data_IF_866290134033
#
_entry.id   IF_866290134033
#
_cell.length_a   1.000
_cell.length_b   1.000
_cell.length_c   1.000
_cell.angle_alpha   90.00
_cell.angle_beta   90.00
_cell.angle_gamma   90.00
#
_symmetry.space_group_name_H-M   'P 1'
#
loop_
_entity.id
_entity.type
_entity.pdbx_description
1 polymer ?
#
# COMPACT_ATOMS: atom_id res chain seq x y z
N UNK A 1 7.11 13.31 -36.81
CA UNK A 1 6.91 12.02 -35.97
C UNK A 1 7.46 12.13 -35.15
N UNK A 2 7.37 12.17 -33.79
CA UNK A 2 7.43 12.17 -32.23
C UNK A 2 8.20 10.70 -31.94
N UNK A 3 9.38 10.92 -31.83
CA UNK A 3 10.28 10.12 -31.23
C UNK A 3 9.57 8.92 -29.93
N UNK A 4 8.54 8.39 -29.95
CA UNK A 4 7.58 8.41 -29.08
C UNK A 4 7.61 6.71 -28.27
N UNK A 5 9.47 6.36 -28.47
CA UNK A 5 9.89 5.31 -27.80
C UNK A 5 10.88 4.46 -27.48
N UNK A 6 11.79 5.37 -27.24
CA UNK A 6 13.13 5.44 -26.20
C UNK A 6 13.43 5.28 -24.93
N UNK A 7 12.64 4.74 -24.41
CA UNK A 7 12.69 4.59 -23.05
C UNK A 7 13.19 2.63 -22.69
N UNK A 8 14.05 2.40 -22.52
CA UNK A 8 13.97 0.92 -22.10
C UNK A 8 13.26 -0.01 -21.25
N UNK A 9 12.25 -0.91 -21.30
CA UNK A 9 11.55 -1.29 -20.52
C UNK A 9 12.34 -1.19 -18.99
N UNK A 10 11.02 -0.72 -18.00
CA UNK A 10 11.68 -0.33 -16.74
C UNK A 10 12.09 -2.24 -16.31
N UNK A 11 12.88 -1.94 -15.56
CA UNK A 11 13.17 -3.63 -14.58
C UNK A 11 12.16 -3.74 -14.07
N UNK A 12 11.82 -5.04 -13.70
CA UNK A 12 10.97 -5.91 -13.58
C UNK A 12 11.06 -5.77 -12.00
N UNK A 13 10.14 -5.56 -11.01
CA UNK A 13 10.19 -5.45 -9.82
C UNK A 13 9.38 -6.50 -9.02
N UNK A 14 9.67 -7.09 -7.72
CA UNK A 14 8.95 -7.66 -6.98
C UNK A 14 8.59 -7.15 -5.66
N UNK A 15 7.49 -6.78 -5.53
CA UNK A 15 7.26 -6.10 -3.60
C UNK A 15 6.53 -7.31 -2.73
N UNK A 16 7.04 -6.91 -1.38
CA UNK A 16 6.15 -8.02 -0.54
C UNK A 16 5.29 -6.39 0.46
N UNK A 17 4.43 -6.96 0.43
CA UNK A 17 3.92 -6.29 1.67
C UNK A 17 2.44 -6.96 2.57
N UNK A 18 2.67 -6.26 3.91
CA UNK A 18 2.16 -7.10 4.76
C UNK A 18 0.93 -6.24 5.43
N UNK A 19 -0.05 -7.16 5.84
CA UNK A 19 -1.39 -6.18 6.55
C UNK A 19 -1.48 -7.37 7.28
N UNK A 20 -2.57 -6.34 8.50
CA UNK A 20 -2.69 -6.99 10.05
C UNK A 20 -4.08 -6.15 9.99
N UNK A 21 -5.55 -6.82 10.22
CA UNK A 21 -6.26 -6.02 10.17
C UNK A 21 -7.31 -7.10 11.75
N UNK A 22 -7.67 -6.28 12.45
CA UNK A 22 -8.88 -6.91 13.00
C UNK A 22 -10.18 -6.41 13.27
N UNK A 23 -11.26 -6.63 13.72
CA UNK A 23 -12.74 -6.31 13.81
C UNK A 23 -13.42 -7.19 14.82
N UNK A 24 -13.82 -5.70 16.20
CA UNK A 24 -14.31 -6.49 17.36
C UNK A 24 -15.48 -5.34 17.52
N UNK A 25 -16.38 -6.09 17.90
CA UNK A 25 -17.49 -5.56 17.99
C UNK A 25 -17.85 -5.28 19.38
N UNK A 26 -18.13 -3.92 19.85
CA UNK A 26 -18.25 -3.47 21.15
C UNK A 26 -19.69 -2.44 20.80
N UNK A 27 -20.63 -3.35 22.17
CA UNK A 27 -21.76 -2.26 22.01
C UNK A 27 -22.67 -1.43 20.87
N UNK A 28 -22.76 -2.35 19.69
CA UNK A 28 -23.50 -1.67 18.66
C UNK A 28 -22.14 -1.32 17.69
N UNK A 29 -20.79 -0.64 18.03
CA UNK A 29 -20.11 -0.70 17.10
C UNK A 29 -19.03 -1.50 16.64
N UNK A 30 -18.98 -1.14 15.45
CA UNK A 30 -17.83 -2.07 14.79
C UNK A 30 -16.76 -1.29 14.53
N UNK A 31 -15.49 -2.00 15.49
CA UNK A 31 -14.09 -1.24 15.85
C UNK A 31 -13.17 -1.71 14.69
N UNK A 32 -12.68 -1.67 13.61
CA UNK A 32 -11.70 -2.08 12.98
C UNK A 32 -10.40 -1.87 12.89
N UNK A 33 -9.65 -1.73 13.56
CA UNK A 33 -7.74 -1.46 13.34
C UNK A 33 -7.59 -2.17 12.37
N UNK A 34 -6.70 -1.32 11.71
CA UNK A 34 -5.59 -2.22 10.60
C UNK A 34 -4.13 -1.64 10.44
N UNK A 35 -3.32 -2.48 10.25
CA UNK A 35 -1.69 -2.01 10.10
C UNK A 35 -1.46 -2.66 8.56
N UNK A 36 -0.67 -2.02 8.00
CA UNK A 36 0.07 -2.18 6.75
C UNK A 36 1.35 -1.32 6.42
N UNK A 37 2.10 -2.81 6.20
CA UNK A 37 3.49 -2.40 5.32
C UNK A 37 3.78 -2.65 4.44
N UNK A 38 4.27 -1.80 3.18
CA UNK A 38 4.48 -1.84 1.95
C UNK A 38 5.20 -1.84 1.75
N UNK A 39 5.99 -2.36 0.40
CA UNK A 39 7.31 -3.11 0.89
C UNK A 39 8.76 -2.95 1.60
N UNK A 40 7.78 -4.05 2.39
CA UNK A 40 8.51 -5.15 3.60
C UNK A 40 9.81 -4.93 3.16
N UNK A 41 10.40 -5.14 2.22
CA UNK A 41 11.87 -5.67 2.03
C UNK A 41 12.42 -4.37 1.24
N UNK A 42 12.13 -3.13 1.58
CA UNK A 42 12.43 -2.22 1.29
C UNK A 42 13.35 -1.76 -0.13
N UNK A 43 12.64 -2.09 -1.30
CA UNK A 43 13.20 -2.68 -2.77
C UNK A 43 13.06 -0.91 -3.43
N UNK A 44 14.17 -0.08 -3.83
CA UNK A 44 13.57 0.69 -4.79
C UNK A 44 13.04 0.27 -6.28
N UNK A 45 12.23 1.46 -6.53
CA UNK A 45 11.81 0.65 -8.04
C UNK A 45 11.03 1.98 -8.38
N UNK A 46 10.77 1.87 -9.75
CA UNK A 46 10.68 2.81 -10.62
C UNK A 46 9.16 3.07 -11.55
N UNK A 47 8.48 3.52 -11.35
CA UNK A 47 7.18 2.94 -12.61
C UNK A 47 6.95 3.95 -13.42
N UNK A 48 7.46 5.41 -13.48
CA UNK A 48 8.04 6.39 -14.32
C UNK A 48 9.36 6.80 -14.22
N UNK A 49 10.19 7.11 -15.62
CA UNK A 49 11.16 7.52 -15.58
C UNK A 49 11.55 8.47 -14.74
N UNK A 50 12.94 8.01 -13.80
CA UNK A 50 13.52 8.95 -12.91
C UNK A 50 12.83 9.31 -11.73
N UNK A 51 11.51 8.72 -11.19
CA UNK A 51 10.75 8.67 -10.49
C UNK A 51 10.84 7.68 -9.53
N UNK A 52 11.63 7.59 -8.65
CA UNK A 52 11.85 6.95 -7.37
C UNK A 52 10.60 6.33 -6.63
N UNK A 53 10.12 5.47 -6.45
CA UNK A 53 8.84 5.24 -5.17
C UNK A 53 9.40 5.03 -3.86
N UNK A 54 8.59 5.44 -3.18
CA UNK A 54 8.78 4.75 -2.00
C UNK A 54 9.18 3.53 -1.16
N UNK A 55 10.46 3.21 -0.46
CA UNK A 55 11.14 2.22 0.07
C UNK A 55 9.59 1.66 0.78
N UNK A 56 10.47 1.24 2.27
CA UNK A 56 9.24 1.20 3.15
C UNK A 56 8.04 1.40 3.56
N UNK A 57 7.23 1.85 3.52
CA UNK A 57 6.15 2.38 4.14
C UNK A 57 4.47 2.08 5.00
N UNK A 58 4.87 2.21 6.38
CA UNK A 58 3.63 1.89 6.83
C UNK A 58 2.35 3.17 6.86
N UNK A 59 1.50 1.81 7.51
CA UNK A 59 0.36 2.31 6.73
C UNK A 59 -0.39 2.31 7.84
N UNK A 60 -1.70 2.89 8.75
CA UNK A 60 -2.57 2.32 10.03
C UNK A 60 -3.55 3.00 9.82
N UNK A 61 -4.61 2.48 10.82
CA UNK A 61 -5.91 3.63 11.39
C UNK A 61 -6.99 2.31 12.10
N UNK A 62 -7.92 2.97 12.18
CA UNK A 62 -9.05 2.74 12.53
C UNK A 62 -10.48 2.73 12.01
N UNK A 63 -11.38 1.97 11.64
CA UNK A 63 -12.58 2.05 11.15
C UNK A 63 -13.56 1.61 11.88
N UNK A 64 -14.44 2.46 12.36
CA UNK A 64 -14.97 2.76 12.87
C UNK A 64 -16.73 2.94 12.32
N UNK A 65 -17.68 1.56 12.51
CA UNK A 65 -19.24 1.32 11.64
C UNK A 65 -20.35 1.26 12.94
N UNK A 66 -21.01 1.94 13.37
CA UNK A 66 -22.22 2.42 13.79
C UNK A 66 -22.96 1.05 13.40
N UNK A 67 -23.42 0.13 13.35
CA UNK A 67 -24.38 -0.87 13.73
C UNK A 67 -26.25 -0.17 14.34
N UNK A 68 -26.64 0.78 13.45
CA UNK A 68 -28.29 0.55 14.48
C UNK A 68 -28.85 0.07 14.03
N UNK A 69 -29.41 -0.73 15.48
CA UNK A 69 -30.42 -1.90 15.16
C UNK A 69 -31.94 -1.56 15.16
#
# INVERSE_FOLDING_TARGET
TTPDNLTEPFPGYSLLDLGLNYSMFIQGWNVSPFFTIRNALNKQYEIYAYVPQPGIAFYGGVSLQVSNH
#
